data_IF_723657306006
#
_entry.id   IF_723657306006
#
_cell.length_a   1.000
_cell.length_b   1.000
_cell.length_c   1.000
_cell.angle_alpha   90.00
_cell.angle_beta   90.00
_cell.angle_gamma   90.00
#
_symmetry.space_group_name_H-M   'P 1'
#
loop_
_entity.id
_entity.type
_entity.pdbx_description
1 polymer ?
#
# COMPACT_ATOMS: atom_id res chain seq x y z
N UNK A 1 -22.44 -1.84 15.30
CA UNK A 1 -20.91 -2.11 15.02
C UNK A 1 -20.86 -1.87 13.49
N UNK A 2 -20.17 -0.66 12.99
CA UNK A 2 -20.24 -1.15 11.07
C UNK A 2 -18.44 -0.86 11.38
N UNK A 3 -18.16 -1.57 10.34
CA UNK A 3 -16.45 -0.41 9.65
C UNK A 3 -17.35 0.32 8.24
N UNK A 4 -16.91 1.37 8.41
CA UNK A 4 -17.51 2.29 7.41
C UNK A 4 -15.96 2.96 6.93
N UNK A 5 -15.40 2.93 6.20
CA UNK A 5 -13.92 3.59 5.31
C UNK A 5 -13.18 2.88 6.10
N UNK A 6 -12.50 2.36 6.51
CA UNK A 6 -11.92 1.33 7.40
C UNK A 6 -11.65 1.72 9.20
N UNK A 7 -12.63 2.93 9.32
CA UNK A 7 -12.91 3.63 10.71
C UNK A 7 -14.15 2.47 11.31
N UNK A 8 -13.88 1.58 12.52
CA UNK A 8 -14.94 0.99 13.28
C UNK A 8 -15.79 1.77 14.42
N UNK A 9 -16.99 2.03 14.24
CA UNK A 9 -17.72 3.09 14.32
C UNK A 9 -18.84 2.06 15.62
N UNK A 10 -18.91 1.92 17.10
CA UNK A 10 -20.00 1.82 17.42
C UNK A 10 -21.05 2.61 17.66
N UNK A 11 -22.37 2.11 17.93
CA UNK A 11 -23.59 2.52 18.04
C UNK A 11 -24.13 1.91 19.49
N UNK A 12 -24.90 2.39 19.86
CA UNK A 12 -26.04 1.97 20.78
C UNK A 12 -25.94 2.22 22.33
N UNK A 13 -25.54 1.90 23.43
CA UNK A 13 -25.84 2.01 24.27
C UNK A 13 -25.35 0.14 25.61
N UNK A 14 -25.35 0.36 26.70
CA UNK A 14 -24.83 -0.85 27.48
C UNK A 14 -25.02 -0.62 28.60
N UNK A 15 -25.40 -1.36 29.44
CA UNK A 15 -25.71 -1.39 31.04
C UNK A 15 -25.02 -2.77 31.53
N UNK A 16 -24.85 -3.36 32.80
CA UNK A 16 -25.05 -4.25 33.32
C UNK A 16 -25.03 -4.36 34.93
N UNK A 17 -25.50 -5.23 35.69
CA UNK A 17 -25.59 -5.11 37.07
C UNK A 17 -24.36 -6.10 37.50
N UNK A 18 -23.34 -6.23 36.60
CA UNK A 18 -22.04 -7.12 36.87
C UNK A 18 -21.09 -5.99 37.41
N UNK A 19 -19.58 -6.31 37.94
CA UNK A 19 -18.85 -6.08 38.30
C UNK A 19 -17.32 -5.90 37.91
N UNK A 20 -17.50 -6.67 36.71
CA UNK A 20 -16.37 -6.89 35.26
C UNK A 20 -16.39 -5.67 34.74
N UNK A 21 -15.59 -4.89 34.49
CA UNK A 21 -15.60 -3.43 33.39
C UNK A 21 -15.14 -4.15 32.03
N UNK A 22 -14.94 -5.22 32.05
CA UNK A 22 -15.08 -5.91 30.46
C UNK A 22 -16.46 -5.81 29.76
N UNK A 23 -16.44 -4.93 28.67
CA UNK A 23 -18.02 -4.95 28.51
C UNK A 23 -18.37 -6.12 27.23
N UNK A 24 -17.18 -6.10 26.21
CA UNK A 24 -16.99 -7.10 25.46
C UNK A 24 -16.02 -7.07 24.95
N UNK A 25 -15.73 -8.02 23.98
CA UNK A 25 -14.92 -8.38 23.03
C UNK A 25 -14.71 -7.71 21.12
N UNK A 26 -13.79 -7.06 20.64
CA UNK A 26 -14.22 -7.29 19.07
C UNK A 26 -13.89 -8.05 18.17
N UNK A 27 -14.54 -8.80 17.17
CA UNK A 27 -13.62 -9.65 16.85
C UNK A 27 -12.36 -8.64 15.92
N UNK A 28 -10.96 -10.26 16.29
CA UNK A 28 -9.83 -9.54 15.79
C UNK A 28 -9.41 -8.58 14.40
N UNK A 29 -10.10 -8.93 13.84
CA UNK A 29 -10.07 -8.07 12.23
C UNK A 29 -10.86 -6.80 12.79
N UNK A 30 -11.36 -5.94 13.60
CA UNK A 30 -12.02 -5.06 14.50
C UNK A 30 -11.28 -4.67 15.97
N UNK A 31 -10.28 -4.92 15.95
CA UNK A 31 -9.18 -4.87 17.24
C UNK A 31 -8.07 -3.52 16.54
N UNK A 32 -7.78 -2.75 17.80
CA UNK A 32 -6.81 -1.40 17.32
C UNK A 32 -5.45 -2.22 17.27
N UNK A 33 -4.67 -1.74 16.42
CA UNK A 33 -3.20 -1.90 17.02
C UNK A 33 -2.23 -1.40 18.13
N UNK A 34 -3.11 -0.91 18.72
CA UNK A 34 -2.46 -0.16 19.69
C UNK A 34 -3.41 -0.34 20.55
N UNK A 35 -3.42 0.21 22.12
CA UNK A 35 -4.00 0.31 22.82
C UNK A 35 -5.05 1.64 23.13
N UNK A 36 -6.29 1.77 22.94
CA UNK A 36 -6.58 2.79 22.13
C UNK A 36 -8.09 3.53 23.26
N UNK A 37 -8.44 4.46 23.43
CA UNK A 37 -8.48 5.20 24.59
C UNK A 37 -9.80 6.42 23.93
N UNK A 38 -11.58 5.72 24.17
CA UNK A 38 -12.19 6.49 23.30
C UNK A 38 -13.05 7.11 24.20
N UNK A 39 -13.46 8.45 24.47
CA UNK A 39 -14.18 9.05 25.57
C UNK A 39 -15.37 8.80 25.60
N UNK A 40 -16.30 8.20 26.28
CA UNK A 40 -18.15 8.15 26.25
C UNK A 40 -18.35 8.48 27.60
N UNK A 41 -20.01 8.73 27.33
CA UNK A 41 -20.49 9.65 28.04
C UNK A 41 -21.73 7.94 29.20
N UNK A 42 -21.63 8.35 30.68
CA UNK A 42 -22.09 7.30 31.44
C UNK A 42 -23.06 7.60 31.93
N UNK A 43 -23.50 7.33 32.93
CA UNK A 43 -25.26 7.93 33.92
C UNK A 43 -25.11 8.92 34.49
N UNK A 44 -26.03 9.46 34.52
CA UNK A 44 -26.11 11.14 35.19
C UNK A 44 -25.19 12.17 34.10
N UNK A 45 -24.91 11.67 33.32
CA UNK A 45 -23.87 12.45 32.01
C UNK A 45 -22.08 12.77 32.90
N UNK A 46 -21.67 11.58 33.26
CA UNK A 46 -20.41 11.33 34.10
C UNK A 46 -19.89 11.00 32.78
N UNK A 47 -18.24 11.33 32.80
CA UNK A 47 -17.07 11.09 32.42
C UNK A 47 -16.59 9.70 32.47
N UNK A 48 -16.44 9.11 31.47
CA UNK A 48 -15.95 7.29 31.40
C UNK A 48 -14.96 7.54 29.76
N UNK A 49 -14.26 6.38 29.48
CA UNK A 49 -14.01 5.91 28.51
C UNK A 49 -13.68 4.82 27.90
N UNK A 50 -13.91 4.04 27.08
CA UNK A 50 -13.63 2.59 26.56
C UNK A 50 -12.18 2.61 26.13
N UNK A 51 -11.61 1.80 27.25
CA UNK A 51 -9.85 1.17 27.34
C UNK A 51 -10.31 0.13 25.95
N UNK A 52 -9.56 0.01 24.72
CA UNK A 52 -9.76 -1.15 23.90
C UNK A 52 -8.46 -0.93 23.62
N UNK A 53 -8.07 -2.66 23.91
CA UNK A 53 -7.23 -3.65 24.05
C UNK A 53 -6.55 -4.27 22.76
N UNK A 54 -5.59 -4.26 22.15
CA UNK A 54 -5.08 -4.92 20.38
C UNK A 54 -5.53 -6.21 20.32
N UNK A 55 -6.13 -6.89 21.75
CA UNK A 55 -6.78 -8.45 21.50
C UNK A 55 -8.49 -8.69 21.32
N UNK A 56 -8.77 -6.90 21.26
CA UNK A 56 -10.16 -6.99 20.91
C UNK A 56 -10.91 -6.31 22.29
N UNK A 57 -10.25 -6.89 23.48
CA UNK A 57 -11.16 -6.86 24.74
C UNK A 57 -11.22 -5.67 24.91
N UNK A 58 -13.07 -4.75 25.27
CA UNK A 58 -13.57 -3.56 25.25
C UNK A 58 -13.67 -3.40 26.72
N UNK A 59 -12.68 -2.31 27.43
CA UNK A 59 -13.16 -2.14 29.00
C UNK A 59 -13.90 -0.80 29.00
N UNK A 60 -14.62 -0.91 30.32
CA UNK A 60 -15.04 0.33 30.25
C UNK A 60 -14.51 1.06 31.50
N UNK A 61 -14.03 2.50 31.47
CA UNK A 61 -13.55 2.89 32.82
C UNK A 61 -14.57 4.08 33.01
N UNK A 62 -14.44 4.36 34.03
CA UNK A 62 -15.01 5.95 34.82
C UNK A 62 -14.10 6.81 35.17
N UNK A 63 -14.01 7.76 35.14
CA UNK A 63 -13.45 9.25 35.63
C UNK A 63 -12.98 8.77 37.41
N UNK A 64 -11.78 8.69 37.54
CA UNK A 64 -11.18 8.55 38.74
C UNK A 64 -11.66 9.11 39.69
N UNK A 65 -12.08 8.90 41.15
CA UNK A 65 -13.08 9.08 41.92
C UNK A 65 -14.31 9.03 41.73
N UNK A 66 -14.71 8.63 40.60
CA UNK A 66 -16.62 8.29 40.08
C UNK A 66 -17.04 6.63 40.85
N UNK A 67 -17.71 6.19 41.21
CA UNK A 67 -18.25 5.19 41.69
C UNK A 67 -18.31 3.85 39.68
N UNK A 68 -17.77 3.16 39.86
CA UNK A 68 -18.18 1.79 38.59
C UNK A 68 -19.72 1.92 38.20
N UNK A 69 -20.68 2.28 39.57
CA UNK A 69 -21.86 2.19 39.13
C UNK A 69 -22.53 3.46 38.37
N UNK A 70 -21.82 4.56 37.95
CA UNK A 70 -21.78 5.07 36.53
C UNK A 70 -21.86 4.39 34.98
N UNK A 71 -21.01 3.70 35.09
CA UNK A 71 -20.91 2.72 33.99
C UNK A 71 -21.88 1.64 34.31
N UNK A 72 -22.17 1.15 35.16
CA UNK A 72 -23.04 0.17 35.29
C UNK A 72 -23.85 0.46 34.35
N UNK A 73 -24.96 1.42 35.20
CA UNK A 73 -26.38 2.16 34.92
C UNK A 73 -26.15 2.32 33.03
N UNK A 74 -25.35 2.82 32.65
CA UNK A 74 -25.27 3.22 31.59
C UNK A 74 -24.15 3.85 30.73
N UNK A 75 -23.33 3.17 29.63
CA UNK A 75 -22.45 3.52 28.96
C UNK A 75 -22.56 4.17 27.20
N UNK A 76 -22.77 5.49 27.33
CA UNK A 76 -23.11 5.07 25.44
C UNK A 76 -21.97 4.60 24.48
N UNK A 77 -22.37 3.97 23.91
CA UNK A 77 -21.30 3.86 22.61
C UNK A 77 -21.83 4.76 21.10
N UNK A 78 -22.41 5.46 21.46
CA UNK A 78 -22.85 6.10 20.57
C UNK A 78 -21.56 7.48 20.06
N UNK A 79 -21.04 7.65 18.98
CA UNK A 79 -20.18 8.37 18.40
C UNK A 79 -18.49 7.98 18.85
N UNK A 80 -18.70 6.53 19.64
CA UNK A 80 -17.45 5.95 19.49
C UNK A 80 -16.75 5.48 18.13
N UNK A 81 -15.72 5.64 17.41
CA UNK A 81 -14.88 5.56 16.85
C UNK A 81 -13.55 5.51 16.68
N UNK A 82 -13.06 4.75 16.40
CA UNK A 82 -11.63 3.92 16.35
C UNK A 82 -11.27 3.95 14.71
N UNK A 83 -10.14 3.92 14.69
CA UNK A 83 -9.23 3.03 13.30
C UNK A 83 -9.09 1.30 13.85
N UNK A 84 -9.71 0.31 13.42
CA UNK A 84 -8.84 -1.00 13.82
C UNK A 84 -7.35 -1.38 13.26
N UNK A 85 -6.81 -2.18 14.23
CA UNK A 85 -5.37 -1.94 13.95
C UNK A 85 -5.14 -2.28 12.70
N UNK A 86 -3.65 -2.28 12.81
CA UNK A 86 -3.33 -2.86 11.28
C UNK A 86 -3.54 -3.97 11.12
N UNK A 87 -4.84 -4.77 9.68
CA UNK A 87 -4.36 -5.95 9.91
C UNK A 87 -3.40 -7.21 9.35
N UNK A 88 -2.13 -6.18 9.90
CA UNK A 88 -0.81 -6.52 9.40
C UNK A 88 -0.05 -7.63 10.83
N UNK A 89 0.48 -9.26 10.34
CA UNK A 89 0.78 -9.71 10.68
C UNK A 89 2.25 -9.67 10.62
N UNK A 90 3.22 -10.17 11.80
CA UNK A 90 4.68 -9.46 11.74
C UNK A 90 5.00 -10.51 10.87
N UNK A 91 5.95 -10.62 9.53
CA UNK A 91 7.05 -11.26 9.17
C UNK A 91 8.43 -11.64 10.31
N UNK A 92 8.38 -13.11 10.27
CA UNK A 92 9.99 -13.75 10.92
C UNK A 92 10.46 -13.35 9.31
N UNK A 93 11.86 -12.49 9.52
CA UNK A 93 13.32 -12.42 9.32
C UNK A 93 13.86 -13.40 9.07
N UNK A 94 14.74 -13.56 8.09
CA UNK A 94 15.62 -14.56 8.12
C UNK A 94 16.90 -14.38 7.72
N UNK A 95 18.19 -15.40 7.23
CA UNK A 95 19.34 -14.91 7.08
C UNK A 95 19.89 -13.67 7.30
N UNK A 96 19.77 -13.61 8.60
CA UNK A 96 21.03 -11.85 8.98
C UNK A 96 19.66 -10.55 8.55
N UNK A 97 18.51 -10.58 8.07
CA UNK A 97 17.54 -9.64 7.77
C UNK A 97 17.31 -9.16 8.89
N UNK A 98 16.83 -8.01 9.23
CA UNK A 98 16.54 -7.07 10.10
C UNK A 98 15.31 -5.96 9.65
N UNK A 99 14.71 -5.75 10.64
CA UNK A 99 13.32 -4.74 10.37
C UNK A 99 13.36 -3.66 10.71
N UNK A 100 12.65 -2.52 10.46
CA UNK A 100 12.86 -1.27 10.64
C UNK A 100 13.90 -0.07 10.84
N UNK A 101 14.75 -0.70 9.78
CA UNK A 101 15.65 0.05 8.94
C UNK A 101 15.34 1.79 8.82
N UNK A 102 16.19 3.19 9.35
CA UNK A 102 15.47 4.24 9.12
C UNK A 102 14.61 4.66 9.87
N UNK A 103 14.09 4.20 10.96
CA UNK A 103 12.93 4.71 11.77
C UNK A 103 11.32 4.07 11.14
N UNK A 104 11.76 3.35 10.01
CA UNK A 104 10.15 2.44 9.44
C UNK A 104 9.96 1.67 10.51
N UNK A 105 8.73 0.95 9.81
CA UNK A 105 8.38 0.31 10.66
C UNK A 105 8.95 -1.59 10.14
N UNK A 106 8.79 -2.26 10.88
CA UNK A 106 8.73 -4.10 10.78
C UNK A 106 8.33 -4.63 9.80
N UNK A 107 8.84 -5.38 8.83
CA UNK A 107 8.20 -6.09 7.71
C UNK A 107 6.75 -6.68 8.73
N UNK A 108 5.65 -6.84 8.00
CA UNK A 108 4.40 -7.29 8.00
C UNK A 108 3.82 -7.42 6.91
N UNK A 109 2.65 -8.19 6.65
CA UNK A 109 1.53 -8.80 5.97
C UNK A 109 0.02 -8.67 6.21
N UNK A 110 -0.52 -8.38 5.51
CA UNK A 110 -1.59 -8.67 5.51
C UNK A 110 -2.70 -9.17 4.30
N UNK A 111 -3.47 -10.14 4.17
CA UNK A 111 -4.22 -10.46 3.21
C UNK A 111 -5.88 -10.17 3.41
N UNK A 112 -6.43 -9.54 2.05
CA UNK A 112 -7.96 -9.02 2.14
C UNK A 112 -7.88 -9.44 0.64
N UNK A 113 -9.59 -9.96 0.63
CA UNK A 113 -10.02 -10.37 -0.42
C UNK A 113 -9.65 -11.35 -1.59
N UNK A 114 -8.33 -11.78 -1.12
CA UNK A 114 -7.49 -12.96 -1.65
C UNK A 114 -5.94 -11.69 -2.14
N UNK A 115 -6.14 -10.56 -1.74
CA UNK A 115 -4.66 -9.84 -1.97
C UNK A 115 -4.08 -9.53 -0.89
N UNK A 116 -2.74 -9.78 -1.00
CA UNK A 116 -1.86 -10.06 -0.15
C UNK A 116 -1.48 -8.13 -0.19
N UNK A 117 -0.93 -7.74 0.54
CA UNK A 117 0.11 -6.47 0.71
C UNK A 117 1.16 -6.50 2.05
N UNK A 118 2.47 -5.96 1.76
CA UNK A 118 2.92 -5.92 2.52
C UNK A 118 3.46 -4.75 2.90
N UNK A 119 4.14 -4.79 4.22
CA UNK A 119 4.19 -3.25 5.06
C UNK A 119 5.74 -3.04 5.76
N UNK A 120 6.15 -2.35 5.65
CA UNK A 120 7.36 -1.77 6.83
C UNK A 120 8.27 -2.23 5.68
N UNK A 121 10.14 -2.03 6.52
CA UNK A 121 10.84 -2.15 5.64
C UNK A 121 11.91 -2.90 6.38
N UNK A 122 13.32 -3.20 5.27
CA UNK A 122 14.27 -4.14 6.57
C UNK A 122 15.61 -3.84 6.21
N UNK A 123 16.03 -4.31 6.35
CA UNK A 123 18.02 -4.36 5.83
C UNK A 123 18.66 -5.48 6.53
N UNK A 124 19.76 -5.70 6.33
CA UNK A 124 21.00 -7.07 6.45
C UNK A 124 22.19 -6.40 5.76
N UNK A 125 23.20 -7.36 6.79
CA UNK A 125 24.63 -6.68 6.55
C UNK A 125 24.95 -8.26 5.94
N UNK A 126 24.12 -9.45 5.91
CA UNK A 126 24.65 -10.43 5.27
C UNK A 126 24.36 -10.25 3.17
N UNK A 127 25.02 -11.29 3.19
CA UNK A 127 24.67 -11.46 1.59
C UNK A 127 23.61 -12.56 0.53
N UNK A 128 22.98 -12.97 1.85
CA UNK A 128 21.60 -14.12 1.15
C UNK A 128 20.59 -13.34 0.95
N UNK A 129 20.46 -13.17 0.23
CA UNK A 129 19.04 -12.01 -0.77
C UNK A 129 17.45 -12.84 -0.46
N UNK A 130 17.68 -14.18 0.25
CA UNK A 130 16.71 -14.46 1.36
C UNK A 130 15.55 -14.07 2.36
N UNK A 131 14.99 -13.47 2.40
CA UNK A 131 14.45 -12.37 3.27
C UNK A 131 13.84 -12.72 4.45
N UNK A 132 12.68 -13.65 4.27
CA UNK A 132 11.46 -14.43 4.90
C UNK A 132 10.88 -15.60 4.28
N UNK A 133 9.68 -15.93 4.93
CA UNK A 133 8.66 -16.92 3.95
C UNK A 133 7.64 -16.47 4.20
N UNK A 134 6.77 -16.54 3.08
CA UNK A 134 5.42 -16.21 3.85
C UNK A 134 4.35 -17.07 4.26
N UNK A 135 3.45 -16.68 5.34
CA UNK A 135 2.25 -17.78 6.11
C UNK A 135 2.04 -18.72 4.82
N UNK A 136 1.10 -19.60 4.72
CA UNK A 136 0.68 -20.63 4.18
C UNK A 136 -0.66 -19.90 3.33
N UNK A 137 -1.17 -19.16 4.17
CA UNK A 137 -2.86 -18.58 3.45
C UNK A 137 -2.16 -17.26 2.58
N UNK A 138 -1.02 -16.63 2.79
CA UNK A 138 -0.63 -15.65 2.11
C UNK A 138 -0.01 -16.10 1.06
N UNK A 139 0.52 -17.21 0.49
CA UNK A 139 1.27 -17.45 -0.58
C UNK A 139 0.95 -17.68 -2.31
N UNK A 140 1.33 -17.06 -3.02
CA UNK A 140 0.67 -16.79 -4.84
C UNK A 140 1.00 -18.31 -4.84
N UNK A 141 0.09 -18.41 -5.81
CA UNK A 141 -0.13 -19.72 -6.43
C UNK A 141 0.50 -20.18 -7.81
N UNK A 142 1.86 -18.64 -8.02
CA UNK A 142 2.81 -18.71 -8.86
C UNK A 142 3.85 -17.80 -8.76
N UNK A 143 5.11 -18.15 -9.29
CA UNK A 143 6.30 -16.75 -9.44
C UNK A 143 5.17 -15.50 -9.26
N UNK A 144 5.58 -14.91 -8.70
CA UNK A 144 5.51 -13.00 -8.67
C UNK A 144 6.63 -12.30 -8.24
N UNK A 145 7.06 -11.30 -9.07
CA UNK A 145 7.67 -10.12 -9.07
C UNK A 145 6.91 -9.10 -8.83
N UNK A 146 7.53 -8.54 -7.76
CA UNK A 146 6.84 -6.77 -7.62
C UNK A 146 8.24 -6.32 -7.25
N UNK A 147 7.80 -4.80 -8.16
CA UNK A 147 9.00 -3.70 -8.08
C UNK A 147 8.72 -3.17 -6.46
N UNK A 148 10.30 -3.01 -5.96
CA UNK A 148 10.39 -2.06 -4.59
C UNK A 148 11.31 -0.96 -4.51
N UNK A 149 10.81 -0.08 -3.88
CA UNK A 149 11.97 1.01 -3.14
C UNK A 149 13.59 0.01 -2.47
N UNK A 150 14.67 0.43 -2.84
CA UNK A 150 15.70 0.36 -2.06
C UNK A 150 16.40 1.30 -1.90
N UNK A 151 17.68 1.36 -1.06
CA UNK A 151 18.56 2.17 -0.97
C UNK A 151 18.79 3.28 -1.93
N UNK A 152 19.14 4.82 -1.48
CA UNK A 152 19.18 5.93 -2.72
C UNK A 152 17.86 5.86 -3.26
N UNK A 153 16.52 5.56 -3.01
CA UNK A 153 15.65 5.31 -4.12
C UNK A 153 16.25 4.41 -5.88
N UNK A 154 16.72 3.58 -5.25
CA UNK A 154 17.47 2.70 -6.46
C UNK A 154 16.28 1.87 -6.51
N UNK A 155 16.40 1.11 -7.84
CA UNK A 155 15.39 0.27 -8.37
C UNK A 155 15.74 -1.63 -7.68
N UNK A 156 14.82 -2.08 -7.66
CA UNK A 156 14.65 -3.98 -7.01
C UNK A 156 13.31 -4.19 -7.07
N UNK A 157 13.11 -5.52 -6.91
CA UNK A 157 12.20 -6.49 -7.00
C UNK A 157 11.88 -7.77 -5.92
N UNK A 158 11.42 -7.80 -5.73
CA UNK A 158 11.30 -9.36 -4.28
C UNK A 158 10.30 -10.08 -5.81
N UNK A 159 11.22 -11.36 -5.92
CA UNK A 159 10.91 -12.77 -6.28
C UNK A 159 10.05 -13.62 -5.27
N UNK A 160 8.85 -13.30 -5.64
CA UNK A 160 7.91 -14.63 -4.76
C UNK A 160 7.61 -15.48 -4.93
N UNK A 161 7.96 -16.96 -4.60
CA UNK A 161 7.80 -18.54 -4.84
C UNK A 161 6.36 -18.75 -4.24
N UNK A 162 6.04 -19.53 -4.89
CA UNK A 162 4.64 -20.34 -4.55
C UNK A 162 4.99 -21.17 -3.31
N UNK A 163 6.24 -21.45 -2.97
CA UNK A 163 6.65 -22.00 -1.44
C UNK A 163 6.35 -20.93 -0.43
N UNK A 164 6.02 -19.14 -0.98
CA UNK A 164 6.21 -18.60 0.09
C UNK A 164 7.76 -17.62 0.00
N UNK A 165 8.82 -18.67 -0.25
CA UNK A 165 10.09 -17.92 0.06
C UNK A 165 9.99 -16.63 -0.83
N UNK A 166 10.63 -15.20 -0.24
CA UNK A 166 10.65 -14.09 -1.21
C UNK A 166 12.18 -14.06 -0.96
N UNK A 167 12.24 -13.91 -1.79
CA UNK A 167 14.04 -12.82 -2.34
C UNK A 167 13.99 -11.52 -2.84
N UNK A 168 15.14 -10.80 -2.37
CA UNK A 168 15.51 -9.39 -2.86
C UNK A 168 16.45 -9.47 -3.84
N UNK A 169 15.88 -8.78 -5.37
CA UNK A 169 16.64 -8.15 -6.08
C UNK A 169 16.71 -7.35 -6.43
N UNK A 170 17.64 -6.43 -7.24
CA UNK A 170 18.71 -5.26 -7.45
C UNK A 170 18.63 -5.58 -8.83
N UNK A 171 17.57 -3.64 -9.69
CA UNK A 171 18.95 -3.58 -10.68
C UNK A 171 20.32 -3.85 -10.97
N UNK A 172 20.76 -2.91 -10.12
CA UNK A 172 22.26 -2.71 -10.43
C UNK A 172 23.19 -3.99 -10.03
N UNK A 173 24.51 -4.14 -10.74
CA UNK A 173 25.03 -5.22 -9.91
C UNK A 173 25.42 -4.92 -8.77
N UNK A 174 25.69 -6.40 -8.00
CA UNK A 174 25.91 -6.52 -6.59
C UNK A 174 24.22 -6.49 -5.77
N UNK A 175 24.68 -6.13 -4.01
CA UNK A 175 23.57 -6.31 -3.35
C UNK A 175 23.51 -5.55 -2.70
N UNK A 176 24.54 -4.21 -2.52
CA UNK A 176 24.36 -3.49 -1.89
C UNK A 176 23.52 -2.40 -0.95
N UNK A 177 22.66 -2.35 -2.64
CA UNK A 177 21.35 -1.18 -2.12
C UNK A 177 19.69 -2.43 -1.80
N UNK A 178 20.24 -3.33 -1.80
CA UNK A 178 18.96 -4.50 -0.79
C UNK A 178 19.35 -4.41 0.44
N UNK A 179 20.62 -4.51 0.56
CA UNK A 179 21.31 -4.69 1.81
C UNK A 179 21.14 -3.76 2.90
N UNK A 180 21.39 -2.25 2.44
CA UNK A 180 21.06 -0.90 3.28
C UNK A 180 20.03 -0.91 3.23
N UNK A 181 19.07 -1.16 2.69
CA UNK A 181 17.48 -0.76 2.81
C UNK A 181 16.02 -1.65 1.48
N UNK A 182 15.25 -1.90 1.89
CA UNK A 182 14.12 -2.70 1.02
C UNK A 182 13.00 -2.22 1.67
N UNK A 183 12.30 -1.29 1.21
CA UNK A 183 10.87 -0.72 1.16
C UNK A 183 10.12 -1.94 0.91
N UNK A 184 8.65 -2.47 1.65
CA UNK A 184 7.91 -3.73 1.84
C UNK A 184 6.43 -2.48 1.06
N UNK A 185 6.46 -0.79 1.45
CA UNK A 185 5.39 -0.32 1.48
C UNK A 185 4.82 -0.59 0.13
N UNK A 186 3.80 -0.77 -0.31
CA UNK A 186 2.99 -0.57 -1.78
C UNK A 186 3.46 -1.98 -2.31
N UNK A 187 4.26 -2.65 -1.94
CA UNK A 187 3.70 -4.01 -2.37
C UNK A 187 2.51 -4.75 -2.09
N UNK A 188 1.97 -5.17 -3.55
CA UNK A 188 0.53 -5.82 -3.40
C UNK A 188 1.07 -7.26 -4.30
N UNK A 189 0.09 -8.46 -3.96
CA UNK A 189 -0.07 -9.65 -5.02
C UNK A 189 -1.42 -10.38 -4.40
N UNK A 190 -1.76 -11.22 -5.73
CA UNK A 190 -2.59 -11.87 -5.65
C UNK A 190 -2.58 -13.24 -4.67
N UNK A 191 -3.12 -13.67 -3.90
CA UNK A 191 -3.43 -15.46 -3.72
C UNK A 191 -3.59 -16.27 -4.68
N UNK A 192 -3.64 -17.34 -4.71
CA UNK A 192 -4.32 -18.50 -5.53
C UNK A 192 -5.95 -18.43 -5.17
N UNK A 193 -6.52 -18.05 -4.02
CA UNK A 193 -7.81 -17.85 -4.11
C UNK A 193 -8.26 -16.83 -4.67
N UNK A 194 -7.83 -15.83 -4.66
CA UNK A 194 -8.42 -14.32 -5.66
C UNK A 194 -8.83 -14.82 -6.82
N UNK A 195 -9.87 -14.16 -7.13
CA UNK A 195 -10.65 -14.05 -8.12
C UNK A 195 -10.57 -12.91 -9.53
N UNK A 196 -9.92 -13.32 -10.27
CA UNK A 196 -9.44 -12.50 -11.12
C UNK A 196 -10.02 -12.52 -12.57
N UNK A 197 -10.38 -11.81 -13.43
CA UNK A 197 -10.92 -11.36 -15.23
C UNK A 197 -9.67 -11.71 -15.97
N UNK A 198 -9.58 -12.82 -16.76
CA UNK A 198 -7.99 -12.79 -17.72
C UNK A 198 -8.49 -11.82 -18.42
N UNK A 199 -6.85 -11.03 -18.91
CA UNK A 199 -6.83 -10.27 -20.18
C UNK A 199 -6.73 -10.60 -21.45
N UNK A 200 -6.77 -9.76 -22.13
CA UNK A 200 -6.67 -10.52 -23.84
C UNK A 200 -5.34 -9.15 -24.23
N UNK A 201 -4.58 -10.54 -24.23
CA UNK A 201 -3.13 -9.81 -25.22
C UNK A 201 -3.11 -9.29 -26.40
N UNK A 202 -2.84 -8.27 -26.63
CA UNK A 202 -2.42 -7.85 -28.12
C UNK A 202 -1.22 -7.74 -28.95
N UNK A 203 -0.70 -7.59 -29.78
CA UNK A 203 0.34 -7.11 -30.51
C UNK A 203 1.38 -8.60 -30.33
N UNK A 204 1.02 -9.39 -30.31
CA UNK A 204 2.06 -10.61 -29.52
C UNK A 204 2.40 -10.93 -28.63
N UNK A 205 1.82 -9.96 -27.34
CA UNK A 205 2.26 -10.23 -26.37
C UNK A 205 1.62 -11.63 -26.27
N UNK A 206 2.77 -12.02 -24.93
CA UNK A 206 2.09 -13.80 -24.30
C UNK A 206 2.04 -13.83 -22.79
N UNK A 207 1.34 -14.56 -21.98
CA UNK A 207 1.33 -15.11 -21.00
C UNK A 207 2.14 -15.21 -20.17
N UNK A 208 2.40 -15.85 -19.06
CA UNK A 208 3.10 -16.38 -18.16
C UNK A 208 4.21 -16.74 -18.22
N UNK A 209 5.28 -15.82 -18.29
CA UNK A 209 6.63 -16.12 -18.61
C UNK A 209 7.13 -16.75 -17.41
N UNK A 210 8.18 -17.45 -17.34
CA UNK A 210 9.14 -17.52 -16.29
C UNK A 210 8.53 -18.25 -14.69
N UNK A 211 7.13 -18.75 -15.10
CA UNK A 211 6.40 -19.38 -14.37
C UNK A 211 5.37 -18.41 -13.71
N UNK A 212 5.29 -17.32 -14.01
CA UNK A 212 3.93 -16.40 -13.16
C UNK A 212 2.76 -17.14 -13.54
N UNK A 213 1.87 -15.96 -13.72
CA UNK A 213 0.39 -16.29 -13.83
C UNK A 213 0.02 -15.47 -15.17
N UNK A 214 -0.88 -16.10 -15.60
CA UNK A 214 -1.66 -15.06 -16.85
C UNK A 214 -2.14 -13.83 -16.52
N UNK A 215 -2.06 -12.88 -17.51
CA UNK A 215 -2.14 -11.47 -16.90
C UNK A 215 -3.71 -11.07 -16.78
N UNK A 216 -4.02 -10.80 -15.74
CA UNK A 216 -5.39 -10.77 -15.16
C UNK A 216 -5.66 -9.27 -14.35
N UNK A 217 -7.03 -9.08 -14.35
CA UNK A 217 -7.19 -7.92 -13.62
C UNK A 217 -8.83 -8.18 -12.13
N UNK A 218 -8.79 -7.70 -11.41
CA UNK A 218 -9.57 -7.07 -10.49
C UNK A 218 -10.00 -6.71 -9.67
N UNK A 219 -10.96 -5.71 -9.40
CA UNK A 219 -11.28 -4.48 -8.37
C UNK A 219 -11.99 -5.15 -7.62
N UNK A 220 -10.95 -5.05 -6.27
CA UNK A 220 -10.92 -5.26 -4.80
C UNK A 220 -11.40 -3.71 -3.81
N UNK A 221 -11.76 -3.56 -2.87
CA UNK A 221 -11.48 -2.19 -2.14
C UNK A 221 -12.04 -1.01 -3.23
N UNK A 222 -12.33 -1.31 -4.04
CA UNK A 222 -12.83 0.14 -5.02
C UNK A 222 -10.95 0.42 -5.53
N UNK A 223 -10.67 -0.50 -5.99
CA UNK A 223 -8.83 -0.46 -6.11
C UNK A 223 -8.81 -1.65 -7.27
N UNK A 224 -8.46 -1.01 -8.73
CA UNK A 224 -7.73 -1.97 -9.73
C UNK A 224 -6.40 -2.59 -9.58
N UNK A 225 -7.00 -3.77 -9.39
CA UNK A 225 -5.50 -5.18 -8.94
C UNK A 225 -4.91 -5.50 -10.30
N UNK A 226 -3.85 -5.46 -10.69
CA UNK A 226 -3.63 -6.46 -11.75
C UNK A 226 -2.81 -7.57 -11.31
N UNK A 227 -2.41 -8.97 -12.07
CA UNK A 227 -1.99 -9.90 -11.54
C UNK A 227 -1.04 -10.73 -13.15
N UNK A 228 -0.12 -11.43 -12.54
CA UNK A 228 1.05 -12.12 -13.49
C UNK A 228 1.75 -11.73 -14.50
N UNK A 229 2.11 -12.26 -15.51
CA UNK A 229 3.43 -11.30 -16.48
C UNK A 229 3.35 -11.82 -17.66
N UNK A 230 4.00 -11.06 -18.74
CA UNK A 230 3.71 -10.93 -20.22
C UNK A 230 5.40 -10.75 -20.58
N UNK A 231 5.51 -11.21 -22.05
CA UNK A 231 6.38 -11.09 -22.85
C UNK A 231 6.48 -10.85 -24.23
N UNK A 232 7.50 -10.60 -25.34
CA UNK A 232 7.77 -11.47 -26.81
C UNK A 232 6.73 -10.48 -27.26
N UNK A 233 5.73 -9.35 -27.36
CA UNK A 233 5.76 -8.73 -27.59
C UNK A 233 6.23 -7.48 -28.38
N UNK A 234 4.98 -7.11 -29.62
CA UNK A 234 6.12 -6.52 -30.79
C UNK A 234 5.47 -4.80 -30.91
N UNK A 235 5.24 -4.15 -30.13
CA UNK A 235 4.41 -2.96 -29.53
C UNK A 235 4.23 -2.49 -28.01
N UNK A 236 4.34 -1.65 -27.84
CA UNK A 236 4.36 -1.17 -26.01
C UNK A 236 2.73 -1.47 -25.75
N UNK A 237 2.03 -1.20 -26.98
CA UNK A 237 0.13 -1.59 -26.04
C UNK A 237 0.31 -3.11 -25.81
N UNK A 238 -0.30 -3.19 -24.91
CA UNK A 238 -0.39 -4.53 -24.09
C UNK A 238 -1.57 -5.14 -24.74
N UNK A 239 -3.00 -4.52 -23.88
CA UNK A 239 -4.24 -5.09 -23.79
C UNK A 239 -5.08 -3.57 -23.82
N UNK A 240 -6.69 -4.19 -23.98
CA UNK A 240 -7.75 -3.22 -23.53
C UNK A 240 -8.19 -3.30 -22.22
N UNK A 241 -8.40 -2.61 -21.51
CA UNK A 241 -9.27 -3.05 -19.94
C UNK A 241 -10.45 -3.08 -20.11
N UNK A 242 -11.58 -4.26 -19.70
CA UNK A 242 -12.61 -4.38 -19.62
C UNK A 242 -13.53 -2.68 -19.08
N UNK A 243 -14.50 -2.61 -19.42
CA UNK A 243 -14.98 -1.27 -19.08
C UNK A 243 -15.15 -0.90 -17.68
N UNK A 244 -15.47 -2.26 -16.99
CA UNK A 244 -15.65 -1.93 -15.67
C UNK A 244 -14.16 -1.60 -14.83
N UNK A 245 -12.94 -1.74 -15.50
CA UNK A 245 -12.16 -1.56 -14.59
C UNK A 245 -11.28 -0.41 -15.45
N UNK A 246 -11.52 0.37 -16.18
CA UNK A 246 -11.00 1.25 -16.74
C UNK A 246 -11.15 2.81 -15.75
N UNK A 247 -9.75 3.53 -15.90
CA UNK A 247 -9.60 4.96 -15.00
C UNK A 247 -10.60 6.06 -15.81
N UNK A 248 -11.14 6.86 -14.51
CA UNK A 248 -11.52 8.02 -15.29
C UNK A 248 -10.77 9.05 -15.81
N UNK A 249 -9.19 8.95 -15.89
CA UNK A 249 -7.72 9.70 -15.95
C UNK A 249 -7.38 8.80 -16.47
N UNK A 250 -5.85 9.03 -17.53
CA UNK A 250 -4.55 8.49 -17.44
C UNK A 250 -4.30 8.51 -16.50
N UNK A 251 -3.66 7.09 -16.10
CA UNK A 251 -2.89 6.86 -14.59
C UNK A 251 -1.46 6.39 -15.45
N UNK A 252 -0.38 6.06 -14.63
CA UNK A 252 1.00 5.69 -14.90
C UNK A 252 1.20 4.82 -13.31
N UNK A 253 1.41 3.67 -13.69
CA UNK A 253 2.12 2.73 -12.20
C UNK A 253 2.82 1.93 -12.76
N UNK A 254 4.09 1.76 -11.73
CA UNK A 254 5.16 1.56 -11.63
C UNK A 254 5.24 0.57 -11.85
N UNK A 255 6.44 -0.59 -12.78
CA UNK A 255 5.75 -2.04 -12.95
C UNK A 255 7.48 -2.90 -13.54
N UNK A 256 7.45 -3.87 -13.17
CA UNK A 256 9.38 -4.76 -12.86
C UNK A 256 9.25 -4.80 -14.17
N UNK A 257 10.27 -4.68 -14.70
CA UNK A 257 10.38 -5.40 -16.28
C UNK A 257 11.92 -6.08 -16.36
N UNK A 258 12.53 -6.94 -17.33
CA UNK A 258 13.62 -7.60 -16.92
C UNK A 258 14.67 -6.86 -16.60
N UNK A 259 15.42 -8.43 -15.86
CA UNK A 259 17.27 -7.79 -14.92
C UNK A 259 16.33 -6.91 -13.60
N UNK A 260 15.27 -6.97 -13.33
CA UNK A 260 14.61 -5.65 -12.06
C UNK A 260 14.31 -4.52 -12.82
N UNK A 261 14.95 -4.19 -13.93
CA UNK A 261 14.38 -2.92 -14.26
C UNK A 261 13.29 -2.10 -14.52
N UNK A 262 13.01 -0.78 -14.10
CA UNK A 262 11.99 -0.29 -13.83
C UNK A 262 11.46 0.09 -15.30
N UNK A 263 10.02 0.05 -14.90
CA UNK A 263 8.97 0.83 -16.07
C UNK A 263 7.78 0.96 -15.59
N UNK A 264 6.52 1.46 -16.33
CA UNK A 264 5.59 1.77 -16.18
C UNK A 264 4.43 1.26 -16.81
N UNK A 265 3.51 1.04 -16.50
CA UNK A 265 2.17 0.96 -17.48
C UNK A 265 1.42 2.20 -17.67
N UNK A 266 1.25 2.79 -19.03
CA UNK A 266 0.16 4.01 -18.62
C UNK A 266 -1.00 2.98 -19.14
N UNK A 267 -2.10 3.66 -18.94
CA UNK A 267 -3.49 3.58 -18.57
C UNK A 267 -4.25 4.17 -19.05
N UNK A 268 -4.80 4.72 -20.14
CA UNK A 268 -5.53 5.13 -20.73
C UNK A 268 -7.04 5.04 -20.15
N UNK A 269 -7.87 6.28 -20.23
CA UNK A 269 -9.78 6.21 -20.23
C UNK A 269 -10.10 5.19 -20.58
N UNK A 270 -9.99 5.12 -22.14
CA UNK A 270 -10.05 4.38 -23.38
C UNK A 270 -10.05 2.87 -22.73
N UNK A 271 -9.17 2.26 -21.96
CA UNK A 271 -8.40 1.21 -21.18
C UNK A 271 -7.25 0.71 -22.06
N UNK A 272 -7.11 1.61 -23.15
CA UNK A 272 -5.92 1.08 -23.62
C UNK A 272 -4.45 1.10 -22.82
N UNK A 273 -3.96 -0.02 -22.63
CA UNK A 273 -2.83 0.40 -21.72
C UNK A 273 -1.53 -0.14 -22.17
N UNK A 274 -0.44 0.67 -22.27
CA UNK A 274 0.79 0.34 -22.74
C UNK A 274 1.86 0.11 -21.70
N UNK A 275 3.02 -0.34 -21.95
CA UNK A 275 4.57 -0.39 -21.05
C UNK A 275 5.20 0.67 -21.67
N UNK A 276 6.37 1.98 -20.80
CA UNK A 276 6.66 2.56 -21.06
C UNK A 276 8.66 2.15 -20.40
N UNK A 277 9.12 2.24 -21.38
CA UNK A 277 10.76 2.14 -20.51
C UNK A 277 11.45 3.27 -20.24
N UNK A 278 12.62 3.67 -19.59
CA UNK A 278 13.14 4.48 -19.16
C UNK A 278 14.31 5.01 -20.31
N UNK A 279 14.32 6.31 -20.84
CA UNK A 279 15.18 6.64 -21.78
C UNK A 279 16.86 6.05 -21.67
N UNK A 280 17.09 5.59 -20.38
CA UNK A 280 18.01 4.84 -20.33
C UNK A 280 18.23 3.02 -20.83
N UNK A 281 16.64 3.13 -21.04
CA UNK A 281 16.42 1.49 -20.89
C UNK A 281 16.29 1.32 -22.55
N UNK A 282 15.58 -0.13 -23.31
CA UNK A 282 15.52 -0.34 -24.41
C UNK A 282 13.96 -1.22 -24.21
N UNK A 283 12.99 -0.87 -25.25
CA UNK A 283 11.79 -1.78 -25.44
C UNK A 283 12.04 -3.10 -25.11
N UNK A 284 13.78 -3.70 -25.79
CA UNK A 284 13.48 -5.15 -24.83
C UNK A 284 13.87 -5.80 -23.72
N UNK A 285 13.66 -4.37 -22.68
CA UNK A 285 13.18 -4.96 -21.42
C UNK A 285 12.40 -5.42 -21.08
N UNK A 286 11.40 -5.00 -21.77
CA UNK A 286 10.10 -4.67 -21.49
C UNK A 286 9.20 -6.03 -22.23
N UNK A 287 10.09 -6.17 -23.70
CA UNK A 287 9.85 -7.40 -24.14
C UNK A 287 9.80 -8.82 -23.41
N UNK A 288 11.83 -8.85 -22.67
CA UNK A 288 11.81 -9.46 -22.49
C UNK A 288 10.71 -10.25 -20.98
N UNK A 289 10.73 -9.47 -20.47
CA UNK A 289 9.67 -9.11 -19.19
C UNK A 289 8.99 -8.30 -18.42
N UNK A 290 7.19 -8.17 -18.92
CA UNK A 290 7.17 -7.27 -17.79
C UNK A 290 5.95 -7.43 -16.69
N UNK A 291 5.83 -7.72 -15.43
CA UNK A 291 5.23 -8.32 -14.81
C UNK A 291 3.96 -6.91 -14.62
N UNK A 292 2.69 -7.64 -14.42
CA UNK A 292 1.59 -7.16 -13.92
C UNK A 292 1.63 -7.21 -12.38
N UNK A 293 2.20 -7.85 -11.90
CA UNK A 293 2.08 -8.01 -10.31
C UNK A 293 2.44 -7.06 -9.63
N UNK A 294 1.74 -6.36 -8.35
CA UNK A 294 1.68 -5.42 -7.73
C UNK A 294 1.57 -4.22 -8.33
N UNK A 295 1.23 -4.03 -9.55
CA UNK A 295 0.29 -2.81 -10.38
C UNK A 295 -0.92 -2.79 -9.67
N UNK A 296 -1.37 -1.26 -9.36
CA UNK A 296 -2.90 -1.33 -9.05
C UNK A 296 -3.17 0.41 -9.14
N UNK A 297 -4.36 0.68 -8.84
CA UNK A 297 -4.77 1.47 -9.56
C UNK A 297 -6.44 2.29 -8.92
N UNK A 298 -6.58 3.42 -8.47
CA UNK A 298 -8.21 3.51 -8.30
C UNK A 298 -8.70 4.23 -9.66
N UNK A 299 -9.70 3.44 -10.01
CA UNK A 299 -10.49 3.55 -11.49
C UNK A 299 -11.34 5.48 -11.07
N UNK A 300 -11.66 5.24 -9.63
CA UNK A 300 -12.36 6.35 -9.65
C UNK A 300 -12.05 7.51 -8.24
N UNK A 301 -12.55 8.42 -8.42
CA UNK A 301 -12.29 9.35 -7.41
C UNK A 301 -13.45 9.73 -6.16
N UNK A 302 -14.39 9.19 -6.12
CA UNK A 302 -15.22 8.60 -5.77
C UNK A 302 -15.23 8.54 -3.88
N UNK A 303 -14.31 7.81 -3.45
CA UNK A 303 -13.93 7.81 -1.98
C UNK A 303 -12.90 8.70 -1.73
N UNK A 304 -12.12 8.91 -2.24
CA UNK A 304 -10.78 9.65 -2.25
C UNK A 304 -11.20 10.77 -1.76
N UNK A 305 -9.91 11.94 -0.59
CA UNK A 305 -9.76 12.93 -0.31
C UNK A 305 -8.94 13.56 -0.82
N UNK A 306 -9.32 14.62 -1.59
CA UNK A 306 -8.25 15.72 -2.45
C UNK A 306 -7.13 16.37 -1.20
N UNK A 307 -6.30 16.25 -1.77
CA UNK A 307 -4.85 16.49 -1.17
C UNK A 307 -4.75 18.28 -1.44
N UNK A 308 -4.10 19.24 -0.44
CA UNK A 308 -3.78 20.53 -0.92
C UNK A 308 -2.26 20.75 -0.77
N UNK A 309 -2.31 20.87 -2.26
CA UNK A 309 -0.61 20.60 -2.56
C UNK A 309 0.02 22.09 -1.86
N UNK A 310 1.51 21.89 -1.67
CA UNK A 310 2.64 22.87 -1.25
C UNK A 310 3.79 23.39 -2.37
N UNK A 311 4.40 24.24 -1.70
CA UNK A 311 5.56 24.39 -2.59
C UNK A 311 5.53 24.39 -4.24
N UNK A 312 4.13 25.17 -4.38
CA UNK A 312 4.26 25.47 -6.21
C UNK A 312 3.97 24.23 -7.22
N UNK A 313 3.90 22.74 -6.01
CA UNK A 313 3.39 21.52 -6.83
C UNK A 313 1.79 22.11 -7.46
N UNK A 314 1.74 21.69 -8.62
CA UNK A 314 0.15 21.55 -9.59
C UNK A 314 -0.50 20.07 -9.29
N UNK A 315 -1.78 20.01 -9.47
CA UNK A 315 -2.26 18.89 -9.89
C UNK A 315 -2.61 18.61 -11.07
N UNK A 316 -3.08 17.01 -11.79
CA UNK A 316 -3.44 16.33 -12.97
C UNK A 316 -2.94 17.10 -14.24
N UNK A 317 -0.77 16.93 -13.97
CA UNK A 317 -0.56 17.07 -15.37
C UNK A 317 -0.67 15.76 -16.04
N UNK A 318 -0.37 15.51 -17.49
CA UNK A 318 -0.55 15.03 -18.65
C UNK A 318 -1.91 14.14 -18.38
N UNK A 319 -2.72 14.57 -18.37
CA UNK A 319 -4.46 14.27 -18.45
C UNK A 319 -4.76 13.48 -16.94
N UNK A 320 -3.71 13.00 -15.88
CA UNK A 320 -4.13 12.81 -14.82
C UNK A 320 -4.89 13.30 -14.03
N UNK A 321 -5.54 12.75 -12.77
CA UNK A 321 -6.37 13.04 -11.80
C UNK A 321 -5.71 13.69 -10.84
N UNK A 322 -6.34 14.98 -10.14
CA UNK A 322 -5.68 15.76 -9.04
C UNK A 322 -4.95 14.55 -7.95
N UNK A 323 -3.99 15.14 -7.03
CA UNK A 323 -3.78 14.24 -6.09
C UNK A 323 -4.75 13.86 -5.08
N UNK A 324 -5.06 12.92 -4.61
CA UNK A 324 -5.48 12.57 -3.62
C UNK A 324 -5.23 11.43 -2.95
N UNK A 325 -6.27 10.97 -1.64
CA UNK A 325 -5.80 9.82 -0.76
C UNK A 325 -7.22 9.19 0.02
N UNK A 326 -7.15 7.67 0.11
CA UNK A 326 -8.30 7.10 0.81
C UNK A 326 -7.34 6.11 1.94
N UNK A 327 -8.42 5.61 2.69
CA UNK A 327 -8.25 4.70 3.41
C UNK A 327 -8.82 3.23 2.90
N UNK A 328 -8.34 2.30 2.45
CA UNK A 328 -9.40 1.18 1.95
C UNK A 328 -8.49 -0.29 2.75
N UNK A 329 -9.45 -0.97 3.16
CA UNK A 329 -9.04 -2.62 3.76
C UNK A 329 -7.33 -2.20 5.13
N UNK A 330 -7.31 -0.85 5.29
CA UNK A 330 -6.32 -0.71 6.21
C UNK A 330 -5.41 -0.33 5.87
N UNK A 331 -5.18 0.19 4.80
CA UNK A 331 -4.15 0.40 3.67
C UNK A 331 -4.07 2.38 3.59
N UNK A 332 -3.52 2.89 3.23
CA UNK A 332 -3.58 4.13 2.65
C UNK A 332 -3.25 4.33 1.30
N UNK A 333 -4.31 4.62 0.49
CA UNK A 333 -4.09 4.80 -1.35
C UNK A 333 -3.74 6.05 -1.77
N UNK A 334 -2.71 6.24 -2.79
CA UNK A 334 -2.39 7.59 -2.78
C UNK A 334 -3.37 7.54 -4.27
N UNK A 335 -3.73 8.65 -4.99
CA UNK A 335 -4.48 8.40 -6.19
C UNK A 335 -3.72 10.04 -7.45
N UNK A 336 -3.50 9.83 -8.63
CA UNK A 336 -3.04 11.23 -9.42
C UNK A 336 -1.76 11.46 -9.24
N UNK A 337 -1.57 12.29 -10.00
CA UNK A 337 0.03 13.20 -9.93
C UNK A 337 0.48 14.35 -10.02
N UNK A 338 1.62 14.92 -9.87
CA UNK A 338 1.83 15.98 -9.50
C UNK A 338 3.10 16.66 -10.34
N UNK A 339 2.88 17.83 -10.49
CA UNK A 339 4.32 18.67 -11.33
C UNK A 339 4.65 19.70 -10.94
N UNK A 340 6.00 20.35 -11.16
CA UNK A 340 6.36 21.95 -11.11
C UNK A 340 6.61 22.51 -10.07
N UNK A 341 6.81 21.66 -8.98
CA UNK A 341 6.93 21.79 -7.69
C UNK A 341 8.62 22.72 -7.14
N UNK A 342 9.01 23.44 -6.25
CA UNK A 342 9.85 24.32 -6.00
C UNK A 342 10.61 23.36 -5.03
N UNK A 343 10.34 22.69 -4.10
CA UNK A 343 10.89 21.83 -3.06
C UNK A 343 10.14 20.54 -3.31
N UNK A 344 11.46 19.53 -2.49
CA UNK A 344 10.50 17.81 -2.44
C UNK A 344 9.15 17.94 -1.72
N UNK A 345 8.86 18.79 -1.12
CA UNK A 345 7.77 18.81 -0.12
C UNK A 345 6.49 18.75 -0.85
N UNK A 346 5.35 17.74 -1.21
CA UNK A 346 4.32 17.71 -1.90
C UNK A 346 3.12 17.96 -1.34
N UNK A 347 2.80 17.77 -0.34
CA UNK A 347 1.23 18.33 0.70
C UNK A 347 1.68 17.63 2.40
N UNK A 348 1.05 17.54 3.44
CA UNK A 348 0.62 17.22 4.44
C UNK A 348 -0.82 16.36 4.51
N UNK A 349 -0.38 15.47 5.09
CA UNK A 349 -1.69 14.07 5.30
C UNK A 349 -2.09 14.75 6.21
N UNK A 350 -3.79 14.46 6.16
CA UNK A 350 -4.44 14.73 6.71
C UNK A 350 -4.58 13.65 7.92
N UNK A 351 -4.90 14.22 9.35
CA UNK A 351 -4.31 13.40 10.12
C UNK A 351 -4.56 12.26 10.65
N UNK A 352 -6.05 11.29 9.94
CA UNK A 352 -6.08 9.93 9.98
C UNK A 352 -5.51 9.34 9.03
N UNK A 353 -4.85 9.74 8.08
CA UNK A 353 -4.04 9.01 6.90
C UNK A 353 -2.42 8.91 7.20
N UNK A 354 -1.81 9.61 8.79
CA UNK A 354 -0.36 9.74 8.70
C UNK A 354 0.26 8.20 9.30
N UNK A 355 1.09 7.57 8.84
CA UNK A 355 1.68 6.36 9.29
C UNK A 355 2.10 6.24 10.79
N UNK A 356 2.24 5.79 11.59
CA UNK A 356 2.44 5.65 12.81
C UNK A 356 4.36 5.48 13.03
N UNK A 357 4.83 5.15 11.75
CA UNK A 357 6.46 5.33 11.39
C UNK A 357 6.59 5.88 10.42
N UNK A 358 7.70 5.90 9.99
CA UNK A 358 8.42 6.37 8.28
C UNK A 358 8.20 5.29 7.68
N UNK A 359 7.60 6.29 6.29
CA UNK A 359 7.09 5.06 5.39
C UNK A 359 7.53 5.57 3.70
N UNK A 360 8.16 4.55 3.11
CA UNK A 360 9.19 4.92 1.53
C UNK A 360 8.07 4.17 0.33
N UNK A 361 7.14 4.90 -0.03
CA UNK A 361 6.64 4.09 -1.08
C UNK A 361 7.02 4.40 -2.50
N UNK A 362 7.35 3.65 -3.54
CA UNK A 362 7.40 3.85 -5.01
C UNK A 362 6.97 4.78 -5.20
N UNK A 363 7.51 5.22 -6.18
CA UNK A 363 6.73 6.39 -7.23
C UNK A 363 7.50 6.62 -8.68
N UNK A 364 6.36 6.64 -9.93
CA UNK A 364 7.01 7.03 -11.09
C UNK A 364 7.05 8.14 -11.25
N UNK A 365 8.44 8.89 -11.62
CA UNK A 365 8.87 10.09 -12.46
C UNK A 365 8.80 10.10 -13.66
N UNK A 366 9.12 11.30 -14.08
CA UNK A 366 9.42 12.16 -15.67
C UNK A 366 9.91 10.96 -16.44
N UNK A 367 9.45 10.30 -17.46
CA UNK A 367 10.08 9.81 -18.29
C UNK A 367 10.55 8.15 -17.78
N UNK A 368 9.68 7.56 -17.11
CA UNK A 368 9.33 6.46 -16.42
C UNK A 368 11.04 6.07 -15.83
N UNK A 369 11.22 7.44 -15.16
CA UNK A 369 12.51 7.38 -14.00
C UNK A 369 11.87 6.82 -12.68
N UNK A 370 12.82 6.10 -11.81
CA UNK A 370 12.23 5.59 -10.14
C UNK A 370 12.33 6.65 -9.06
N UNK A 371 11.33 6.62 -8.52
CA UNK A 371 11.45 7.63 -7.29
C UNK A 371 10.53 6.90 -6.24
N UNK A 372 10.51 7.67 -5.15
CA UNK A 372 9.82 7.32 -4.05
C UNK A 372 8.97 8.57 -3.33
N UNK A 373 7.90 8.24 -2.46
CA UNK A 373 7.63 8.91 -1.36
C UNK A 373 8.08 8.94 0.10
N UNK A 374 8.71 9.62 0.59
CA UNK A 374 8.75 9.43 1.55
C UNK A 374 7.53 10.25 2.53
N UNK A 375 7.14 9.68 3.32
CA UNK A 375 5.82 9.70 4.19
C UNK A 375 6.36 9.75 5.61
N UNK A 376 6.25 10.70 6.67
CA UNK A 376 6.84 10.92 7.71
C UNK A 376 5.70 10.89 8.74
N UNK A 377 5.87 10.84 9.75
CA UNK A 377 4.62 10.16 11.30
C UNK A 377 3.97 11.93 11.37
N UNK A 378 4.24 12.76 10.71
CA UNK A 378 3.59 14.38 11.00
C UNK A 378 2.66 14.75 9.96
N UNK A 379 2.99 13.89 9.08
CA UNK A 379 1.99 13.40 7.79
C UNK A 379 2.79 14.23 6.60
N UNK A 380 4.09 14.59 6.32
CA UNK A 380 4.34 15.55 5.63
C UNK A 380 4.98 14.41 4.63
N UNK A 381 4.62 14.72 3.41
CA UNK A 381 4.84 13.76 2.14
C UNK A 381 6.11 14.78 1.43
N UNK A 382 6.99 13.52 1.07
CA UNK A 382 8.67 14.35 0.44
C UNK A 382 7.99 13.56 -0.94
N UNK A 383 8.51 13.74 -2.10
CA UNK A 383 9.14 12.89 -3.47
C UNK A 383 10.56 13.47 -3.15
N UNK A 384 11.01 11.85 -3.57
CA UNK A 384 12.68 11.72 -3.59
C UNK A 384 13.07 11.14 -4.82
N UNK A 385 13.91 11.27 -6.08
CA UNK A 385 14.15 11.13 -7.10
C UNK A 385 15.97 10.11 -6.56
N UNK A 386 15.58 9.08 -7.51
CA UNK A 386 16.59 8.28 -7.51
C UNK A 386 17.97 8.73 -7.25
N UNK A 387 19.32 8.44 -6.73
CA UNK A 387 20.60 8.98 -5.97
C UNK A 387 21.14 9.11 -7.72
N UNK A 388 21.58 10.30 -7.71
CA UNK A 388 22.11 10.98 -9.09
C UNK A 388 20.95 11.47 -10.37
N UNK A 389 19.66 11.31 -10.28
CA UNK A 389 19.08 11.89 -10.41
C UNK A 389 18.98 13.40 -10.83
N UNK A 390 18.00 14.27 -11.49
CA UNK A 390 18.07 15.45 -10.97
C UNK A 390 16.77 15.93 -10.67
N UNK A 391 17.09 16.57 -9.91
CA UNK A 391 15.08 16.87 -9.04
C UNK A 391 14.16 17.24 -9.91
N UNK A 392 14.89 17.79 -11.30
CA UNK A 392 13.69 18.15 -12.57
C UNK A 392 12.86 16.80 -13.06
N UNK A 393 13.56 15.45 -12.74
CA UNK A 393 12.69 14.34 -12.67
C UNK A 393 11.23 14.36 -12.42
N UNK A 394 11.59 14.71 -11.05
CA UNK A 394 10.15 14.64 -10.04
C UNK A 394 9.52 16.45 -10.12
N UNK A 395 10.31 17.09 -10.53
CA UNK A 395 9.15 18.73 -11.06
C UNK A 395 8.52 18.14 -12.14
N UNK A 396 9.06 17.37 -13.01
CA UNK A 396 8.55 17.21 -14.21
C UNK A 396 7.15 16.41 -14.10
N UNK A 397 7.43 15.87 -13.90
CA UNK A 397 6.20 14.44 -13.39
C UNK A 397 6.27 13.95 -12.17
N UNK A 398 5.38 13.43 -11.33
CA UNK A 398 4.98 12.22 -10.19
C UNK A 398 4.16 11.88 -9.46
N UNK A 399 3.80 10.51 -10.14
CA UNK A 399 2.88 9.79 -9.97
C UNK A 399 2.78 9.41 -8.52
N UNK A 400 1.11 9.63 -8.39
CA UNK A 400 0.73 9.51 -6.91
C UNK A 400 -0.04 7.82 -6.85
N UNK A 401 0.03 7.09 -7.91
CA UNK A 401 -0.76 6.22 -8.65
C UNK A 401 -0.12 5.05 -8.17
N UNK A 402 -0.51 3.93 -7.52
CA UNK A 402 0.00 2.60 -7.31
C UNK A 402 0.77 2.73 -5.94
N UNK A 403 1.20 3.97 -5.23
CA UNK A 403 1.89 4.41 -3.92
C UNK A 403 0.93 3.88 -3.33
N UNK A 404 1.07 3.35 -2.25
CA UNK A 404 0.47 2.85 -0.83
C UNK A 404 1.13 2.64 0.35
N UNK A 405 0.62 2.78 1.33
CA UNK A 405 1.38 2.92 2.49
C UNK A 405 0.30 1.86 3.78
N UNK A 406 1.19 1.32 4.83
CA UNK A 406 -0.10 1.05 6.24
C UNK A 406 0.67 1.89 7.19
N UNK A 407 -0.66 3.10 7.40
CA UNK A 407 -0.98 4.37 8.48
C UNK A 407 -0.63 3.52 10.06
#
# INVERSE_FOLDING_TARGET
MSDVSGVVQLEGAIATSGTNPVAFTLPQALAPASDTYVKVDLCNATNGRLFIHTDGTVTVQQKIGDPFANAQCFTSLDGVSFIPGSPFGKLTLVNGWTGAPFGTSGPAASATGGIVQLSGAMSTTGTNPVAFTLPAADRPGTSVFVPVDLCNATNGRLDIAPSGVVTVQQQDPGFANSQCFTSLEGVSFATSAASFTGLTLQNGWTNAPFGTSNAAVALAGGVVHFKGAIASGTSPVLFTLPAGFRPATDVYVPVDLCNATNGRLHIQPSGVTDVEVPSTETFADAQCFTSLDGASFAPSAASFTGLTLQNGWTGAPFSTSNAAVALVGGVVHFKGAVASGTSGVLFTLPPRFRPAKAAYAKADLCGATNGRLFIQPNGVVTVQQQSGDPFSNAQCFTSLDGASFAP
#
